data_IF_467953633665
#
_entry.id   IF_467953633665
#
_cell.length_a   1.000
_cell.length_b   1.000
_cell.length_c   1.000
_cell.angle_alpha   90.00
_cell.angle_beta   90.00
_cell.angle_gamma   90.00
#
_symmetry.space_group_name_H-M   'P 1'
#
loop_
_entity.id
_entity.type
_entity.pdbx_description
1 polymer ?
#
# COMPACT_ATOMS: atom_id res chain seq x y z
N UNK A 1 6.70 9.82 -7.66
CA UNK A 1 5.49 10.23 -7.53
C UNK A 1 5.97 11.49 -7.97
N UNK A 2 6.71 12.57 -7.96
CA UNK A 2 7.05 14.18 -8.33
C UNK A 2 7.53 13.49 -9.78
N UNK A 3 8.30 12.88 -10.16
CA UNK A 3 8.85 12.59 -11.51
C UNK A 3 7.73 12.09 -12.67
N UNK A 4 6.08 11.53 -11.92
CA UNK A 4 5.34 11.30 -12.63
C UNK A 4 4.29 12.98 -12.98
N UNK A 5 4.06 13.49 -12.23
CA UNK A 5 3.96 14.64 -11.53
C UNK A 5 3.93 15.38 -12.88
N UNK A 6 5.31 15.43 -13.05
CA UNK A 6 6.34 16.45 -13.85
C UNK A 6 6.00 16.17 -15.62
N UNK A 7 5.89 14.54 -15.61
CA UNK A 7 5.70 14.23 -17.02
C UNK A 7 3.97 14.96 -17.85
N UNK A 8 3.54 14.62 -16.42
CA UNK A 8 1.96 14.76 -17.00
C UNK A 8 1.01 16.26 -16.43
N UNK A 9 1.77 16.84 -17.07
CA UNK A 9 0.70 18.40 -17.25
C UNK A 9 -0.20 18.72 -18.36
N UNK A 10 0.36 17.54 -19.93
CA UNK A 10 -0.13 17.53 -20.21
C UNK A 10 -1.22 16.28 -20.76
N UNK A 11 -0.98 15.12 -20.22
CA UNK A 11 -1.86 14.39 -20.22
C UNK A 11 -3.01 13.63 -18.97
N UNK A 12 -3.61 14.02 -18.58
CA UNK A 12 -4.46 14.07 -17.37
C UNK A 12 -5.39 12.18 -17.67
N UNK A 13 -5.51 11.93 -19.05
CA UNK A 13 -6.26 10.47 -18.86
C UNK A 13 -4.89 9.64 -19.23
N UNK A 14 -3.59 9.99 -19.18
CA UNK A 14 -2.99 8.41 -19.48
C UNK A 14 -3.00 8.09 -17.95
N UNK A 15 -3.14 6.28 -18.29
CA UNK A 15 -3.22 6.05 -17.03
C UNK A 15 -1.48 4.72 -17.13
N UNK A 16 -0.15 5.47 -16.99
CA UNK A 16 0.80 4.78 -16.83
C UNK A 16 1.31 3.45 -16.06
N UNK A 17 1.41 1.84 -16.19
CA UNK A 17 1.72 1.06 -15.79
C UNK A 17 2.96 0.39 -15.85
N UNK A 18 3.54 -0.45 -15.03
CA UNK A 18 4.89 -0.64 -15.58
C UNK A 18 5.27 -1.66 -16.96
N UNK A 19 5.96 -1.33 -17.73
CA UNK A 19 6.25 -1.97 -18.88
C UNK A 19 7.41 -3.07 -18.67
N UNK A 20 8.03 -3.15 -17.72
CA UNK A 20 9.31 -4.14 -17.30
C UNK A 20 9.27 -4.44 -15.75
N UNK A 21 9.75 -5.91 -15.27
CA UNK A 21 9.87 -5.71 -13.73
C UNK A 21 11.62 -6.27 -13.80
N UNK A 22 12.35 -6.02 -13.02
CA UNK A 22 13.67 -6.78 -12.42
C UNK A 22 13.61 -8.04 -12.38
N UNK A 23 14.34 -8.51 -12.74
CA UNK A 23 14.57 -9.98 -12.94
C UNK A 23 15.41 -10.40 -11.88
N UNK A 24 15.18 -10.85 -10.60
CA UNK A 24 15.47 -11.47 -9.88
C UNK A 24 17.09 -11.95 -9.36
N UNK A 25 17.72 -12.31 -10.48
CA UNK A 25 18.62 -12.88 -10.47
C UNK A 25 20.11 -11.59 -11.17
N UNK A 26 19.28 -10.87 -11.79
CA UNK A 26 20.17 -9.62 -12.23
C UNK A 26 20.19 -7.87 -11.40
N UNK A 27 20.78 -7.09 -11.91
CA UNK A 27 21.48 -5.95 -11.10
C UNK A 27 19.61 -4.81 -11.21
N UNK A 28 19.16 -4.98 -10.32
CA UNK A 28 18.62 -4.27 -9.73
C UNK A 28 18.42 -2.59 -9.37
N UNK A 29 19.80 -2.31 -9.16
CA UNK A 29 20.20 -0.98 -8.39
C UNK A 29 20.53 -0.24 -8.85
N UNK A 30 20.25 0.14 -10.69
CA UNK A 30 19.75 0.92 -11.30
C UNK A 30 18.91 1.17 -11.57
N UNK A 31 18.00 2.15 -11.04
CA UNK A 31 16.89 2.75 -11.32
C UNK A 31 17.16 3.39 -13.22
N UNK A 32 15.80 2.59 -13.88
CA UNK A 32 15.87 2.84 -15.36
C UNK A 32 15.15 4.06 -15.67
N UNK A 33 15.82 4.93 -16.30
CA UNK A 33 15.38 6.31 -17.05
C UNK A 33 14.00 6.60 -17.60
N UNK A 34 13.66 5.57 -18.69
CA UNK A 34 12.28 5.39 -18.59
C UNK A 34 11.43 4.87 -17.82
N UNK A 35 9.79 5.84 -17.71
CA UNK A 35 9.41 6.22 -16.45
C UNK A 35 8.48 4.98 -16.33
N UNK A 36 7.98 4.15 -17.12
CA UNK A 36 7.22 2.99 -17.20
C UNK A 36 7.81 1.55 -16.47
N UNK A 37 9.15 1.38 -16.71
CA UNK A 37 10.53 0.66 -16.36
C UNK A 37 10.48 0.60 -15.27
N UNK A 38 10.49 1.85 -14.43
CA UNK A 38 10.85 2.63 -13.34
C UNK A 38 9.62 2.39 -12.47
N UNK A 39 8.22 2.23 -12.87
CA UNK A 39 7.48 1.52 -12.20
C UNK A 39 7.27 0.21 -11.87
N UNK A 40 8.19 -0.71 -12.74
CA UNK A 40 8.36 -1.70 -12.27
C UNK A 40 9.27 -1.92 -10.99
N UNK A 41 10.32 -1.46 -10.63
CA UNK A 41 10.70 -1.32 -9.55
C UNK A 41 9.91 -1.28 -8.40
N UNK A 42 8.81 -0.30 -8.24
CA UNK A 42 8.09 -0.86 -7.67
C UNK A 42 6.53 -0.84 -7.08
N UNK A 43 6.38 -1.81 -8.20
CA UNK A 43 5.17 -2.33 -8.95
C UNK A 43 5.05 -4.07 -8.37
N UNK A 44 4.33 -4.84 -8.03
CA UNK A 44 4.41 -6.06 -8.36
C UNK A 44 3.23 -6.66 -9.34
N UNK A 45 2.72 -6.11 -10.36
CA UNK A 45 1.87 -6.13 -10.81
C UNK A 45 1.64 -5.15 -12.05
N UNK A 46 0.48 -5.47 -13.19
CA UNK A 46 0.09 -4.17 -13.98
C UNK A 46 -1.34 -3.92 -13.46
N UNK A 47 -2.04 -4.01 -12.41
CA UNK A 47 -3.13 -4.06 -12.40
C UNK A 47 -3.53 -2.38 -11.70
N UNK A 48 -2.62 -1.96 -10.91
CA UNK A 48 -2.33 -0.81 -10.17
C UNK A 48 -2.11 0.78 -11.29
N UNK A 49 -2.74 0.77 -12.17
CA UNK A 49 -1.93 1.90 -12.84
C UNK A 49 -2.61 3.41 -12.32
N UNK A 50 -1.27 4.50 -12.36
CA UNK A 50 -1.42 5.72 -11.78
C UNK A 50 -2.09 6.52 -12.82
N UNK A 51 -3.00 7.79 -12.44
CA UNK A 51 -3.86 8.63 -12.84
C UNK A 51 -3.49 10.04 -12.20
N UNK A 52 -4.18 10.89 -12.38
CA UNK A 52 -4.04 12.03 -11.79
C UNK A 52 -4.49 12.52 -10.85
N UNK A 53 -5.62 11.41 -9.90
CA UNK A 53 -6.29 11.71 -8.72
C UNK A 53 -5.06 10.61 -8.01
N UNK A 54 -4.48 9.82 -8.32
CA UNK A 54 -3.98 8.45 -7.48
C UNK A 54 -3.22 8.80 -5.93
N UNK A 55 -2.34 9.95 -6.16
CA UNK A 55 -1.78 10.31 -5.02
C UNK A 55 -2.99 11.08 -3.89
N UNK A 56 -3.65 12.35 -4.39
CA UNK A 56 -4.62 12.70 -4.00
C UNK A 56 -5.49 11.63 -3.13
N UNK A 57 -6.12 10.57 -3.68
CA UNK A 57 -6.93 9.57 -3.18
C UNK A 57 -6.01 9.15 -2.04
N UNK A 58 -5.08 7.87 -2.43
CA UNK A 58 -4.50 6.98 -1.50
C UNK A 58 -3.73 8.17 -0.14
N UNK A 59 -3.39 9.36 -0.43
CA UNK A 59 -2.92 9.94 0.78
C UNK A 59 -4.02 10.07 1.56
N UNK A 60 -5.34 10.88 1.07
CA UNK A 60 -6.52 11.21 1.88
C UNK A 60 -6.87 9.77 2.62
N UNK A 61 -6.99 8.54 1.99
CA UNK A 61 -7.21 7.06 2.91
C UNK A 61 -6.00 6.68 4.07
N UNK A 62 -5.03 7.11 3.69
CA UNK A 62 -3.72 7.03 4.77
C UNK A 62 -4.55 7.69 6.06
N UNK A 63 -4.50 9.43 5.48
CA UNK A 63 -4.91 10.57 6.39
C UNK A 63 -6.33 10.03 7.08
N UNK A 64 -6.81 9.44 6.49
CA UNK A 64 -8.74 8.96 7.28
C UNK A 64 -8.00 7.66 8.56
N UNK A 65 -7.14 7.06 8.00
CA UNK A 65 -6.75 6.00 9.01
C UNK A 65 -5.91 6.29 9.97
N UNK A 66 -4.67 7.36 10.10
CA UNK A 66 -4.06 8.11 10.57
C UNK A 66 -4.96 8.57 12.03
N UNK A 67 -6.13 9.37 11.12
CA UNK A 67 -6.92 10.28 11.92
C UNK A 67 -7.83 9.02 13.07
N UNK A 68 -8.27 8.27 12.27
CA UNK A 68 -9.27 7.16 12.92
C UNK A 68 -8.17 6.68 13.94
N UNK A 69 -7.01 5.97 14.15
CA UNK A 69 -6.24 5.57 15.03
C UNK A 69 -5.75 7.20 16.38
N UNK A 70 -6.38 8.15 15.39
CA UNK A 70 -6.14 9.28 16.99
C UNK A 70 -7.38 9.50 17.60
N UNK A 71 -8.31 9.06 17.13
CA UNK A 71 -9.61 9.17 17.81
C UNK A 71 -10.07 7.92 18.86
N UNK A 72 -9.70 7.15 18.24
CA UNK A 72 -9.20 5.78 19.51
C UNK A 72 -8.34 6.52 20.42
N UNK A 73 -7.28 6.89 20.24
CA UNK A 73 -5.84 7.51 21.28
C UNK A 73 -6.82 8.53 22.39
N UNK A 74 -7.94 8.92 21.95
CA UNK A 74 -8.52 9.91 21.90
C UNK A 74 -9.59 9.92 23.09
N UNK A 75 -9.98 8.23 23.11
CA UNK A 75 -10.96 7.43 24.17
C UNK A 75 -12.18 7.16 23.67
N UNK A 76 -11.94 6.91 21.87
CA UNK A 76 -13.13 6.56 21.28
C UNK A 76 -12.84 4.90 21.57
N UNK A 77 -14.21 4.53 21.52
CA UNK A 77 -14.05 3.13 21.03
C UNK A 77 -14.26 2.23 19.86
N UNK A 78 -14.26 2.80 19.04
CA UNK A 78 -14.25 2.45 17.37
C UNK A 78 -14.62 3.43 16.40
N UNK A 79 -13.79 3.63 15.18
CA UNK A 79 -13.90 4.15 14.28
C UNK A 79 -13.92 3.41 13.15
N UNK A 80 -14.55 4.12 12.03
CA UNK A 80 -14.67 3.15 11.18
C UNK A 80 -14.39 4.03 9.46
N UNK A 81 -13.71 3.74 8.82
CA UNK A 81 -12.79 4.51 7.57
C UNK A 81 -13.30 4.06 6.27
N UNK A 82 -14.32 4.42 5.66
CA UNK A 82 -14.60 3.93 3.76
C UNK A 82 -13.85 5.09 3.19
N UNK A 83 -12.36 4.18 2.55
CA UNK A 83 -11.57 5.07 1.58
C UNK A 83 -11.01 3.92 0.48
N UNK A 84 -10.73 4.74 -0.56
CA UNK A 84 -10.32 4.00 -1.70
C UNK A 84 -8.94 4.91 -1.92
N UNK A 85 -7.94 4.81 -2.90
CA UNK A 85 -7.82 3.15 -2.63
C UNK A 85 -7.49 2.41 -1.66
N UNK A 86 -7.76 0.72 -1.88
CA UNK A 86 -7.57 -0.18 -0.23
C UNK A 86 -5.85 0.27 -0.84
N UNK A 87 -5.33 -0.73 0.63
CA UNK A 87 -4.26 -0.49 1.02
C UNK A 87 -3.21 -2.19 1.53
N UNK A 88 -3.82 -2.74 1.29
CA UNK A 88 -3.03 -3.97 2.38
C UNK A 88 -1.88 -4.85 1.19
N UNK A 89 -2.50 -4.82 0.08
CA UNK A 89 -1.55 -5.13 -0.86
C UNK A 89 -0.27 -3.85 -0.96
N UNK A 90 0.26 -3.27 -0.76
CA UNK A 90 1.33 -1.79 -0.39
C UNK A 90 1.68 -2.43 0.73
N UNK A 91 3.40 -2.28 0.23
CA UNK A 91 4.34 -2.68 1.57
C UNK A 91 5.15 -1.60 1.23
N UNK A 92 6.13 -1.26 1.78
CA UNK A 92 7.41 -0.48 2.41
C UNK A 92 7.97 0.27 1.10
N UNK A 93 8.03 -0.80 0.40
CA UNK A 93 8.78 0.07 -1.54
C UNK A 93 7.86 -1.08 -2.52
N UNK A 94 6.82 -1.67 -2.35
CA UNK A 94 6.07 -1.81 -4.06
C UNK A 94 4.64 -1.85 -3.73
N UNK A 95 4.14 -1.25 -4.46
CA UNK A 95 2.88 -1.29 -4.75
C UNK A 95 1.91 -2.44 -6.05
N UNK A 96 0.37 -2.39 -5.93
CA UNK A 96 -0.24 -3.71 -6.56
C UNK A 96 -1.79 -4.03 -5.71
N UNK A 97 -2.66 -4.76 -6.63
CA UNK A 97 -3.65 -4.86 -6.26
C UNK A 97 -4.51 -3.88 -5.76
N UNK A 98 -4.28 -2.81 -6.70
CA UNK A 98 -5.02 -1.69 -6.37
C UNK A 98 -4.39 -0.54 -5.06
N UNK A 99 -3.56 -0.95 -4.87
CA UNK A 99 -2.84 -0.42 -3.63
C UNK A 99 -1.70 0.35 -3.69
N UNK A 100 -1.75 1.56 -2.80
CA UNK A 100 -0.41 2.62 -2.98
C UNK A 100 -0.19 3.15 -1.78
N UNK A 101 -0.72 3.07 -0.70
CA UNK A 101 -0.40 3.24 0.36
C UNK A 101 -1.23 2.04 1.34
N UNK A 102 -0.76 1.88 2.28
CA UNK A 102 -0.83 0.72 3.50
C UNK A 102 -1.63 1.34 4.63
N UNK A 103 -3.34 1.31 4.23
CA UNK A 103 -3.64 2.63 5.56
C UNK A 103 -3.77 1.32 6.57
N UNK A 104 -3.92 0.29 6.66
CA UNK A 104 -3.98 -0.81 7.66
C UNK A 104 -2.46 -0.26 8.94
N UNK A 105 -1.19 -0.50 8.20
CA UNK A 105 0.12 -0.29 8.64
C UNK A 105 0.22 1.39 9.16
N UNK A 106 -0.10 2.27 8.22
CA UNK A 106 -0.42 3.79 8.98
C UNK A 106 -1.17 4.13 9.93
N UNK A 107 -2.33 3.16 10.04
CA UNK A 107 -3.64 3.31 11.56
C UNK A 107 -2.16 2.46 12.44
N UNK A 108 -2.04 1.10 12.28
CA UNK A 108 -1.39 -0.04 13.21
C UNK A 108 -0.07 1.37 14.00
N UNK A 109 0.98 1.79 13.00
CA UNK A 109 1.78 3.06 13.42
C UNK A 109 1.36 4.21 14.48
N UNK A 110 0.08 5.00 13.75
CA UNK A 110 -0.30 5.85 14.70
C UNK A 110 -0.56 5.19 16.31
N UNK A 111 -1.24 3.85 15.96
CA UNK A 111 -1.67 3.88 17.43
C UNK A 111 -0.21 3.33 18.23
N UNK A 112 1.08 3.00 18.00
CA UNK A 112 2.05 2.77 18.11
C UNK A 112 2.66 3.85 18.94
N UNK A 113 2.91 4.91 17.88
CA UNK A 113 3.39 6.23 18.15
C UNK A 113 2.52 6.68 19.34
N UNK A 114 0.94 7.02 19.17
CA UNK A 114 0.53 7.09 20.16
C UNK A 114 0.65 6.37 21.78
N UNK A 115 1.48 5.15 22.02
CA UNK A 115 1.88 4.89 23.11
C UNK A 115 0.70 3.36 23.41
N UNK A 116 -0.02 2.89 21.98
CA UNK A 116 -0.43 1.34 22.80
C UNK A 116 0.82 0.59 22.73
N UNK A 117 0.80 -0.66 23.53
CA UNK A 117 2.23 -1.39 24.27
C UNK A 117 2.17 -2.39 22.42
N UNK A 118 1.01 -2.79 22.05
CA UNK A 118 0.65 -3.52 21.00
C UNK A 118 -0.26 -3.18 20.25
N UNK A 119 -0.07 -3.50 18.78
CA UNK A 119 -1.58 -3.56 17.83
C UNK A 119 -1.84 -4.80 17.08
N UNK A 120 -2.86 -5.00 16.73
CA UNK A 120 -2.88 -6.34 15.91
C UNK A 120 -4.04 -5.83 14.65
N UNK A 121 -3.85 -5.77 13.74
CA UNK A 121 -4.18 -6.00 12.40
C UNK A 121 -5.09 -7.65 11.85
N UNK A 122 -6.34 -7.45 11.99
CA UNK A 122 -6.97 -8.65 11.36
C UNK A 122 -7.59 -8.30 9.88
N UNK A 123 -6.77 -8.98 8.93
CA UNK A 123 -7.48 -8.60 7.72
C UNK A 123 -8.53 -9.94 7.14
N UNK A 124 -9.40 -9.33 6.88
CA UNK A 124 -10.74 -10.61 6.29
C UNK A 124 -11.04 -10.29 5.13
N UNK A 125 -10.25 -9.61 4.54
CA UNK A 125 -10.26 -9.74 2.76
C UNK A 125 -9.94 -10.98 2.00
N UNK A 126 -10.77 -10.87 0.92
CA UNK A 126 -10.53 -12.14 0.51
C UNK A 126 -9.63 -12.35 -0.12
N UNK A 127 -8.65 -11.53 -0.86
CA UNK A 127 -7.25 -11.22 -0.82
C UNK A 127 -6.18 -11.68 0.04
N UNK A 128 -5.28 -11.99 0.43
CA UNK A 128 -4.14 -12.31 1.60
C UNK A 128 -3.49 -10.73 1.36
N UNK A 129 -3.19 -10.23 2.14
CA UNK A 129 -2.62 -8.69 2.28
C UNK A 129 -1.43 -8.54 2.84
N UNK A 130 -0.71 -9.40 1.87
CA UNK A 130 0.69 -9.67 1.65
C UNK A 130 1.55 -8.32 1.66
N UNK A 131 0.89 -7.25 1.78
CA UNK A 131 1.31 -5.84 1.62
C UNK A 131 1.89 -5.68 3.54
N UNK A 132 0.84 -5.71 4.00
CA UNK A 132 1.10 -5.54 5.42
C UNK A 132 1.07 -7.01 5.93
N UNK A 133 1.16 -7.95 5.58
CA UNK A 133 2.00 -8.87 6.18
C UNK A 133 3.71 -8.76 5.88
N UNK A 134 4.62 -7.91 4.77
CA UNK A 134 5.71 -7.58 4.55
C UNK A 134 5.94 -6.78 5.82
N UNK A 135 5.30 -5.50 5.69
CA UNK A 135 5.57 -4.13 6.58
C UNK A 135 5.60 -4.67 7.54
N UNK A 136 4.79 -5.82 8.49
CA UNK A 136 5.02 -5.92 10.30
C UNK A 136 5.32 -7.23 10.61
N UNK A 137 6.41 -7.86 9.62
CA UNK A 137 6.60 -9.48 9.78
C UNK A 137 7.75 -9.28 10.86
N UNK A 138 8.90 -8.67 10.97
CA UNK A 138 9.65 -8.44 11.88
C UNK A 138 9.37 -7.65 12.98
N UNK A 139 8.17 -7.44 13.26
CA UNK A 139 7.52 -6.02 14.30
C UNK A 139 7.18 -7.17 15.23
N UNK A 140 7.72 -7.01 17.08
CA UNK A 140 7.28 -8.02 17.73
C UNK A 140 5.97 -7.24 18.72
N UNK A 141 5.74 -5.90 18.41
CA UNK A 141 4.77 -5.23 18.36
C UNK A 141 3.77 -4.77 17.91
N UNK A 142 3.77 -5.45 16.59
CA UNK A 142 2.26 -5.75 15.89
C UNK A 142 2.44 -7.38 15.49
N UNK A 143 0.86 -7.60 15.47
CA UNK A 143 0.76 -9.07 15.14
C UNK A 143 -0.50 -8.98 13.89
N UNK A 144 -0.15 -9.75 12.87
CA UNK A 144 -0.87 -9.49 11.63
C UNK A 144 -1.47 -10.78 11.47
N UNK A 145 -2.57 -11.21 11.36
CA UNK A 145 -3.63 -11.96 11.19
C UNK A 145 -4.31 -11.88 10.00
N UNK A 146 -4.79 -12.56 8.74
CA UNK A 146 -5.20 -13.05 7.72
C UNK A 146 -5.95 -14.23 7.51
N UNK A 147 -7.44 -13.79 7.26
CA UNK A 147 -8.45 -15.02 6.53
C UNK A 147 -8.34 -14.76 5.12
N UNK A 148 -8.24 -15.39 4.21
CA UNK A 148 -8.31 -15.14 2.68
C UNK A 148 -8.01 -16.71 1.72
N UNK A 149 -8.80 -16.44 0.74
CA UNK A 149 -8.46 -17.44 -0.38
C UNK A 149 -7.52 -18.27 -0.39
N UNK A 150 -7.49 -19.80 -1.17
CA UNK A 150 -6.18 -20.22 -1.12
C UNK A 150 -5.17 -19.48 -2.14
N UNK A 151 -4.24 -19.28 -1.71
CA UNK A 151 -3.38 -18.74 -2.65
C UNK A 151 -2.59 -19.65 -4.02
N UNK A 152 -2.85 -21.00 -3.95
CA UNK A 152 -2.56 -21.34 -5.08
C UNK A 152 -3.24 -21.27 -6.33
N UNK A 153 -4.03 -20.52 -5.61
CA UNK A 153 -5.86 -20.02 -7.22
C UNK A 153 -5.89 -18.53 -7.05
N UNK A 154 -5.71 -18.24 -5.84
CA UNK A 154 -5.92 -16.62 -6.05
C UNK A 154 -5.11 -15.39 -5.82
N UNK A 155 -5.33 -14.19 -6.45
CA UNK A 155 -4.08 -13.15 -6.22
C UNK A 155 -3.95 -13.02 -4.85
N UNK A 156 -2.23 -12.77 -4.26
CA UNK A 156 -1.50 -12.40 -5.09
C UNK A 156 -0.61 -13.43 -5.34
N UNK A 157 -0.92 -14.89 -5.45
CA UNK A 157 -0.47 -16.09 -5.52
C UNK A 157 0.24 -16.61 -4.26
#
# INVERSE_FOLDING_TARGET
>A
WDQWLALDSANADEQPFPSAWPVRTLRSDVEPQNFTARLGLYSMDNGSPLCAGTWAAAKAGADAAASAAQALLKGERSSFCATRPPGHHAGADFMGGYCFLNNAAVAAQTLRDGGAARVAVLDVDYHHGHGTQATLYDRPDALFLSIHGDPSTEYPF
#
